data_IF_615833474231
#
_entry.id   IF_615833474231
#
_cell.length_a   1.000
_cell.length_b   1.000
_cell.length_c   1.000
_cell.angle_alpha   90.00
_cell.angle_beta   90.00
_cell.angle_gamma   90.00
#
_symmetry.space_group_name_H-M   'P 1'
#
loop_
_entity.id
_entity.type
_entity.pdbx_description
1 polymer ?
#
# COMPACT_ATOMS: atom_id res chain seq x y z
N UNK A 1 49.37 -8.85 21.22
CA UNK A 1 50.40 -8.42 20.66
C UNK A 1 49.98 -8.59 19.21
N UNK A 2 49.60 -7.79 17.87
CA UNK A 2 50.42 -6.57 17.52
C UNK A 2 49.75 -5.07 16.64
N UNK A 3 50.24 -4.29 16.98
CA UNK A 3 49.87 -2.66 15.93
C UNK A 3 50.26 -3.01 14.70
N UNK A 4 49.62 -1.87 14.17
CA UNK A 4 50.27 -1.16 12.54
C UNK A 4 49.04 -0.62 11.82
N UNK A 5 48.75 0.37 11.64
CA UNK A 5 49.41 1.67 11.43
C UNK A 5 48.83 2.16 10.13
N UNK A 6 48.37 3.55 9.78
CA UNK A 6 48.37 4.76 9.09
C UNK A 6 48.59 4.35 7.50
N UNK A 7 47.68 4.82 6.48
CA UNK A 7 48.54 6.16 5.60
C UNK A 7 47.01 6.86 5.10
N UNK A 8 47.44 8.27 4.66
CA UNK A 8 46.97 9.37 3.91
C UNK A 8 47.42 9.68 2.80
N UNK A 9 46.31 10.09 1.51
CA UNK A 9 46.61 10.87 0.06
C UNK A 9 45.49 11.54 0.10
N UNK A 10 44.74 12.94 -0.05
CA UNK A 10 45.46 13.88 -0.80
C UNK A 10 45.42 13.65 -2.71
N UNK A 11 44.94 14.45 -3.99
CA UNK A 11 44.57 14.74 -4.69
C UNK A 11 43.65 15.13 -5.68
N UNK A 12 43.71 16.75 -5.95
CA UNK A 12 42.93 17.12 -6.98
C UNK A 12 43.14 17.54 -7.96
N UNK A 13 41.93 17.88 -8.74
CA UNK A 13 42.17 18.58 -10.06
C UNK A 13 40.55 19.24 -10.19
N UNK A 14 41.02 20.38 -11.24
CA UNK A 14 39.86 21.00 -11.19
C UNK A 14 39.23 21.18 -13.17
N UNK A 15 38.23 21.44 -13.47
CA UNK A 15 38.07 22.43 -14.72
C UNK A 15 36.68 22.95 -14.86
N UNK A 16 37.05 24.65 -15.26
CA UNK A 16 36.20 25.55 -15.34
C UNK A 16 36.09 25.46 -16.77
N UNK A 17 34.43 25.50 -17.34
CA UNK A 17 34.37 26.14 -18.34
C UNK A 17 33.22 27.15 -19.17
N UNK A 18 33.50 28.42 -18.89
CA UNK A 18 32.73 29.76 -19.06
C UNK A 18 32.34 29.65 -20.80
N UNK A 19 31.19 29.94 -20.92
CA UNK A 19 31.09 30.59 -22.66
C UNK A 19 30.07 31.95 -22.09
N UNK A 20 29.95 33.00 -22.23
CA UNK A 20 29.41 34.13 -22.65
C UNK A 20 29.64 34.67 -24.10
N UNK A 21 28.42 35.01 -24.89
CA UNK A 21 27.97 36.02 -26.02
C UNK A 21 26.13 35.52 -26.16
N UNK A 22 25.53 36.68 -26.83
CA UNK A 22 25.56 38.12 -26.20
C UNK A 22 24.30 38.90 -26.92
N UNK A 23 24.10 39.72 -26.63
CA UNK A 23 22.13 40.38 -26.83
C UNK A 23 22.70 41.34 -28.32
N UNK A 24 22.09 41.40 -29.30
CA UNK A 24 21.41 42.65 -29.92
C UNK A 24 20.50 42.36 -31.30
N UNK A 25 19.93 43.11 -31.12
CA UNK A 25 19.07 43.07 -33.01
C UNK A 25 18.50 44.14 -33.78
N UNK A 26 17.05 44.20 -34.32
CA UNK A 26 16.98 45.33 -35.11
C UNK A 26 17.05 44.93 -36.78
N UNK A 27 15.49 44.66 -37.42
CA UNK A 27 14.69 45.38 -38.40
C UNK A 27 15.06 45.26 -39.69
N UNK A 28 14.43 44.84 -40.39
CA UNK A 28 13.55 45.35 -41.32
C UNK A 28 12.50 43.77 -42.79
N UNK A 29 11.52 44.39 -42.79
CA UNK A 29 10.62 42.95 -43.79
C UNK A 29 10.30 44.03 -45.53
N UNK A 30 9.86 43.78 -46.24
CA UNK A 30 8.20 42.68 -45.95
C UNK A 30 7.69 42.25 -47.30
N UNK A 31 6.80 41.39 -47.06
CA UNK A 31 5.67 40.89 -48.17
C UNK A 31 5.73 40.26 -49.27
N UNK A 32 5.19 39.55 -49.64
CA UNK A 32 3.79 39.01 -49.36
C UNK A 32 3.60 37.63 -49.70
N UNK A 33 2.20 36.48 -49.30
CA UNK A 33 1.06 36.96 -49.68
C UNK A 33 0.26 35.47 -49.38
N UNK A 34 -1.18 35.64 -48.70
CA UNK A 34 -2.17 34.59 -47.47
C UNK A 34 -3.19 33.47 -48.60
N UNK A 35 -3.72 33.15 -48.17
CA UNK A 35 -4.47 32.97 -47.06
C UNK A 35 -4.62 31.64 -46.23
N UNK A 36 -5.26 31.67 -45.01
CA UNK A 36 -5.93 30.72 -43.70
C UNK A 36 -7.03 30.03 -44.25
N UNK A 37 -7.76 28.95 -43.62
CA UNK A 37 -8.07 29.20 -42.01
C UNK A 37 -7.37 27.89 -40.91
N UNK A 38 -8.25 27.98 -39.76
CA UNK A 38 -8.64 27.61 -38.69
C UNK A 38 -7.70 26.27 -37.92
N UNK A 39 -7.27 26.67 -36.55
CA UNK A 39 -7.53 25.55 -35.50
C UNK A 39 -6.92 24.62 -34.83
N UNK A 40 -6.07 24.97 -34.08
CA UNK A 40 -6.05 24.33 -32.96
C UNK A 40 -4.82 24.43 -31.97
N UNK A 41 -5.50 24.65 -30.85
CA UNK A 41 -4.66 24.88 -29.14
C UNK A 41 -3.58 23.88 -29.00
N UNK A 42 -2.57 24.79 -27.96
CA UNK A 42 -1.61 24.31 -27.40
C UNK A 42 -2.00 23.03 -26.93
N UNK A 43 -0.84 21.89 -27.49
CA UNK A 43 -0.33 21.36 -26.41
C UNK A 43 0.98 21.27 -26.14
N UNK A 44 1.43 22.40 -24.89
CA UNK A 44 2.26 22.16 -24.40
C UNK A 44 3.02 20.31 -23.36
N UNK A 45 4.00 19.56 -23.46
CA UNK A 45 4.63 18.11 -23.36
C UNK A 45 4.62 18.63 -21.46
N UNK A 46 3.70 17.85 -21.41
CA UNK A 46 2.96 17.97 -20.02
C UNK A 46 4.71 17.70 -18.87
N UNK A 47 4.74 18.54 -17.77
CA UNK A 47 5.71 18.13 -16.60
C UNK A 47 5.66 16.99 -16.18
N UNK A 48 6.57 16.67 -16.10
CA UNK A 48 6.95 15.38 -15.32
C UNK A 48 6.91 16.15 -13.89
N UNK A 49 5.71 15.90 -13.17
CA UNK A 49 5.53 16.07 -11.55
C UNK A 49 6.64 15.06 -10.93
N UNK A 50 7.37 15.73 -10.14
CA UNK A 50 7.85 14.60 -8.93
C UNK A 50 6.68 14.01 -8.93
N UNK A 51 6.57 12.35 -8.34
CA UNK A 51 5.95 11.38 -7.64
C UNK A 51 6.55 11.93 -6.33
N UNK A 52 5.84 12.99 -5.86
CA UNK A 52 5.90 12.89 -3.93
C UNK A 52 5.13 11.78 -3.29
N UNK A 53 6.00 10.62 -2.76
CA UNK A 53 6.02 10.10 -1.77
C UNK A 53 4.19 10.48 -1.27
N UNK A 54 3.32 9.76 -1.95
CA UNK A 54 2.19 9.87 -1.62
C UNK A 54 1.98 9.91 0.10
N UNK A 55 0.97 10.48 0.64
CA UNK A 55 0.39 10.21 1.76
C UNK A 55 -0.52 9.06 1.72
N UNK A 56 -0.30 7.95 1.35
CA UNK A 56 -0.84 6.47 1.38
C UNK A 56 -2.28 6.66 0.75
N UNK A 57 -2.77 7.62 0.50
CA UNK A 57 -4.09 7.76 0.26
C UNK A 57 -4.10 6.74 -1.92
N UNK A 58 -4.87 6.26 -1.71
CA UNK A 58 -5.30 5.57 -2.44
C UNK A 58 -6.29 5.78 -3.54
N UNK A 59 -6.80 5.78 -5.01
CA UNK A 59 -7.93 5.97 -5.46
C UNK A 59 -8.65 4.75 -5.74
N UNK A 60 -9.76 4.46 -6.56
CA UNK A 60 -10.51 3.10 -7.21
C UNK A 60 -9.06 2.84 -8.63
N UNK A 61 -9.06 3.88 -9.33
CA UNK A 61 -7.94 3.59 -10.38
C UNK A 61 -6.85 2.76 -10.01
N UNK A 62 -6.42 3.04 -8.69
CA UNK A 62 -4.88 2.12 -7.96
C UNK A 62 -5.49 1.38 -7.61
N UNK A 63 -6.33 0.24 -7.58
CA UNK A 63 -6.48 -1.08 -7.18
C UNK A 63 -6.08 -2.03 -8.32
N UNK A 64 -5.33 -2.54 -7.86
CA UNK A 64 -4.55 -3.97 -8.19
C UNK A 64 -4.86 -5.18 -7.93
N UNK A 65 -4.99 -6.52 -8.70
CA UNK A 65 -4.26 -7.74 -8.05
C UNK A 65 -5.40 -8.52 -8.99
N UNK A 66 -5.47 -10.21 -9.22
CA UNK A 66 -6.31 -11.04 -10.10
C UNK A 66 -7.19 -10.76 -9.35
N UNK A 67 -7.77 -11.31 -7.86
CA UNK A 67 -8.41 -11.15 -7.23
C UNK A 67 -9.66 -10.09 -6.79
N UNK A 68 -8.85 -8.94 -7.49
CA UNK A 68 -9.98 -7.90 -7.21
C UNK A 68 -11.29 -8.00 -7.83
N UNK A 69 -10.69 -9.06 -9.10
CA UNK A 69 -12.33 -9.26 -10.01
C UNK A 69 -13.40 -10.00 -9.03
N UNK A 70 -13.41 -10.39 -7.91
CA UNK A 70 -14.35 -11.48 -6.69
C UNK A 70 -15.28 -10.08 -6.01
N UNK A 71 -13.87 -8.86 -5.71
CA UNK A 71 -14.62 -7.83 -5.13
C UNK A 71 -16.34 -7.11 -6.25
N UNK A 72 -16.92 -7.07 -5.32
CA UNK A 72 -18.07 -6.53 -6.36
C UNK A 72 -17.84 -5.25 -6.95
N UNK A 73 -18.62 -5.29 -7.82
CA UNK A 73 -17.93 -3.73 -8.99
C UNK A 73 -19.22 -2.97 -8.36
N UNK A 74 -20.45 -3.18 -7.67
CA UNK A 74 -21.36 -2.09 -7.25
C UNK A 74 -21.92 -2.75 -6.00
N UNK A 75 -21.89 -2.00 -5.29
CA UNK A 75 -22.66 -1.68 -3.88
C UNK A 75 -21.67 -1.57 -2.79
N UNK A 76 -22.44 -1.80 -1.54
CA UNK A 76 -21.71 -1.09 -0.22
C UNK A 76 -20.16 -1.70 -0.31
N UNK A 77 -20.09 -3.14 -0.82
CA UNK A 77 -19.62 -4.49 -0.92
C UNK A 77 -17.89 -3.81 -1.96
N UNK A 78 -18.21 -2.50 -2.96
CA UNK A 78 -17.40 -2.49 -3.84
C UNK A 78 -16.41 -1.92 -3.07
N UNK A 79 -15.29 -1.56 -4.19
CA UNK A 79 -14.59 -0.44 -4.24
C UNK A 79 -15.02 0.90 -3.74
N UNK A 80 -15.96 1.07 -4.62
CA UNK A 80 -16.69 2.32 -4.59
C UNK A 80 -17.68 2.84 -3.13
N UNK A 81 -18.16 1.69 -2.77
CA UNK A 81 -19.41 1.49 -1.55
C UNK A 81 -17.97 1.87 -0.02
N UNK A 82 -16.64 1.13 -0.33
CA UNK A 82 -16.09 0.73 0.85
C UNK A 82 -15.04 2.18 0.91
N UNK A 83 -15.16 3.03 -0.15
CA UNK A 83 -14.31 4.88 0.13
C UNK A 83 -14.83 5.53 0.94
N UNK A 84 -16.59 5.57 1.15
CA UNK A 84 -17.18 6.25 1.89
C UNK A 84 -17.32 5.79 3.52
N UNK A 85 -17.21 4.35 3.34
CA UNK A 85 -17.32 3.47 4.74
C UNK A 85 -16.08 3.44 6.08
N UNK A 86 -15.98 3.43 7.13
CA UNK A 86 -14.69 2.80 7.69
C UNK A 86 -14.66 1.31 7.61
N UNK A 87 -13.58 1.01 7.91
CA UNK A 87 -12.69 -0.19 7.58
C UNK A 87 -13.37 -1.64 7.98
N UNK A 88 -13.95 -1.36 9.18
CA UNK A 88 -14.61 -2.74 9.60
C UNK A 88 -16.18 -2.93 9.34
N UNK A 89 -16.55 -1.94 8.73
CA UNK A 89 -18.08 -1.92 7.85
C UNK A 89 -18.07 -1.80 6.31
N UNK A 90 -16.72 -1.32 5.80
CA UNK A 90 -16.40 -1.80 4.46
C UNK A 90 -16.26 -2.97 4.22
N UNK A 91 -15.35 -3.99 4.98
CA UNK A 91 -15.00 -5.38 5.11
C UNK A 91 -16.23 -6.40 5.63
N UNK A 92 -17.33 -5.79 6.47
CA UNK A 92 -18.45 -6.35 6.67
C UNK A 92 -19.71 -6.79 5.33
N UNK A 93 -19.38 -5.28 4.15
CA UNK A 93 -19.78 -5.11 2.88
C UNK A 93 -19.34 -6.55 1.87
N UNK A 94 -18.23 -6.90 2.47
CA UNK A 94 -17.64 -7.63 1.70
C UNK A 94 -17.69 -9.18 1.77
N UNK A 95 -18.45 -10.00 0.73
CA UNK A 95 -18.31 -11.17 0.93
C UNK A 95 -17.12 -12.29 0.84
N UNK A 96 -16.30 -11.49 0.46
CA UNK A 96 -15.03 -12.46 0.67
C UNK A 96 -14.28 -12.47 1.95
N UNK A 97 -14.95 -11.35 2.88
CA UNK A 97 -14.15 -10.73 3.79
C UNK A 97 -15.15 -11.51 5.40
N UNK A 98 -16.26 -12.21 4.89
CA UNK A 98 -17.15 -12.25 5.99
C UNK A 98 -16.46 -13.60 7.32
N UNK A 99 -15.32 -13.93 6.87
CA UNK A 99 -14.84 -14.82 8.41
C UNK A 99 -14.05 -13.71 9.07
N UNK A 100 -13.27 -12.92 8.39
CA UNK A 100 -12.82 -11.70 8.99
C UNK A 100 -13.26 -11.07 9.66
N UNK A 101 -14.73 -10.41 9.49
CA UNK A 101 -16.04 -9.64 10.00
C UNK A 101 -16.30 -10.48 11.49
N UNK A 102 -16.68 -11.79 11.08
CA UNK A 102 -16.94 -12.43 12.21
C UNK A 102 -15.97 -12.83 12.88
N UNK A 103 -14.29 -13.27 13.10
CA UNK A 103 -13.31 -12.83 13.90
C UNK A 103 -12.82 -11.62 14.58
N UNK A 104 -13.41 -10.54 13.92
CA UNK A 104 -13.43 -9.18 14.31
C UNK A 104 -14.89 -8.99 15.45
N UNK A 105 -15.85 -9.42 15.25
CA UNK A 105 -17.07 -9.33 15.93
C UNK A 105 -17.09 -10.10 17.43
N UNK A 106 -16.11 -11.03 17.17
CA UNK A 106 -15.87 -11.76 18.76
C UNK A 106 -15.14 -10.97 19.34
N UNK A 107 -14.15 -10.17 19.57
CA UNK A 107 -13.97 -9.07 20.31
C UNK A 107 -14.29 -8.01 20.04
N UNK A 108 -14.70 -8.09 21.77
CA UNK A 108 -15.65 -6.67 21.80
C UNK A 108 -14.90 -5.25 21.76
N UNK A 109 -15.29 -4.53 21.07
CA UNK A 109 -14.82 -3.42 20.59
C UNK A 109 -12.93 -3.15 19.75
N UNK A 110 -13.26 -4.01 19.17
CA UNK A 110 -12.42 -4.30 17.79
C UNK A 110 -12.61 -3.47 16.62
N UNK A 111 -14.12 -3.32 16.08
CA UNK A 111 -14.91 -2.84 15.24
C UNK A 111 -14.82 -1.43 15.16
N UNK A 112 -15.15 -1.09 16.15
CA UNK A 112 -15.04 0.47 16.76
C UNK A 112 -13.71 0.81 16.86
N UNK A 113 -12.56 0.34 17.69
CA UNK A 113 -11.61 0.70 17.80
C UNK A 113 -10.66 0.99 16.31
N UNK A 114 -10.77 0.13 15.34
CA UNK A 114 -10.90 -0.01 13.95
C UNK A 114 -11.31 1.03 13.35
N UNK A 115 -12.33 1.58 13.18
CA UNK A 115 -13.05 2.66 12.70
C UNK A 115 -12.71 3.87 13.19
N UNK A 116 -12.16 3.85 14.79
CA UNK A 116 -11.54 5.21 14.84
C UNK A 116 -10.18 5.26 14.88
N UNK A 117 -9.57 4.41 14.48
CA UNK A 117 -8.42 4.10 13.53
C UNK A 117 -8.05 5.53 12.35
N UNK A 118 -7.10 6.44 11.94
CA UNK A 118 -7.16 7.23 10.83
C UNK A 118 -6.01 6.63 10.60
N UNK A 119 -6.09 7.11 8.94
CA UNK A 119 -4.41 6.66 8.18
C UNK A 119 -3.76 5.42 8.72
N UNK A 120 -4.48 4.31 8.67
CA UNK A 120 -3.65 2.90 9.00
C UNK A 120 -3.92 1.79 7.16
N UNK A 121 -3.01 1.02 7.37
CA UNK A 121 -3.27 0.01 6.52
C UNK A 121 -4.14 -1.43 7.08
N UNK A 122 -4.35 -2.17 6.30
CA UNK A 122 -5.27 -3.88 6.69
C UNK A 122 -5.17 -4.54 5.66
N UNK A 123 -4.01 -5.08 6.51
CA UNK A 123 -4.01 -6.44 5.92
C UNK A 123 -5.35 -7.73 6.27
N UNK A 124 -6.49 -7.73 4.38
CA UNK A 124 -7.42 -8.51 5.65
C UNK A 124 -7.22 -9.58 4.65
N UNK A 125 -7.26 -11.05 5.13
CA UNK A 125 -6.84 -12.53 4.65
C UNK A 125 -8.39 -12.79 4.33
N UNK A 126 -8.74 -13.12 3.63
CA UNK A 126 -9.78 -13.70 2.53
C UNK A 126 -10.01 -14.85 3.15
N UNK A 127 -11.58 -15.52 2.89
CA UNK A 127 -12.39 -16.56 3.76
C UNK A 127 -11.07 -17.50 3.57
N UNK A 128 -10.68 -18.17 1.87
CA UNK A 128 -9.85 -19.46 2.19
C UNK A 128 -8.53 -19.03 2.69
N UNK A 129 -8.24 -18.07 2.82
CA UNK A 129 -6.97 -17.80 4.13
C UNK A 129 -7.56 -18.80 5.30
N UNK A 130 -8.78 -18.41 6.03
CA UNK A 130 -9.01 -19.04 7.10
C UNK A 130 -9.16 -20.58 7.00
N UNK A 131 -9.42 -20.86 5.86
CA UNK A 131 -9.66 -22.10 5.96
C UNK A 131 -8.52 -23.08 5.75
N UNK A 132 -7.19 -22.35 5.01
CA UNK A 132 -5.85 -22.92 5.12
C UNK A 132 -5.38 -22.67 6.70
N UNK A 133 -5.43 -21.86 7.24
CA UNK A 133 -5.45 -21.86 9.09
C UNK A 133 -6.13 -23.33 9.55
N UNK A 134 -7.26 -23.17 9.71
CA UNK A 134 -8.18 -24.35 10.03
C UNK A 134 -7.26 -25.99 9.69
N UNK A 135 -7.14 -26.05 8.62
CA UNK A 135 -7.08 -27.37 8.14
C UNK A 135 -4.93 -27.71 8.43
N UNK A 136 -4.59 -26.29 8.89
CA UNK A 136 -3.02 -26.54 9.51
C UNK A 136 -2.63 -26.77 10.87
N UNK A 137 -3.91 -26.27 11.25
CA UNK A 137 -3.87 -26.31 13.08
C UNK A 137 -4.68 -27.22 13.41
N UNK A 138 -5.72 -27.24 12.67
CA UNK A 138 -7.01 -28.72 12.81
C UNK A 138 -8.03 -27.64 13.75
N UNK A 139 -9.46 -28.28 13.77
CA UNK A 139 -10.58 -27.92 14.03
C UNK A 139 -10.47 -27.38 15.36
N UNK A 140 -10.04 -27.79 16.24
CA UNK A 140 -9.97 -28.00 17.61
C UNK A 140 -8.81 -26.21 18.18
N UNK A 141 -7.97 -26.22 17.36
CA UNK A 141 -6.92 -25.21 17.87
C UNK A 141 -7.57 -24.20 17.06
N UNK A 142 -8.08 -24.19 16.16
CA UNK A 142 -8.73 -23.17 14.91
C UNK A 142 -9.91 -22.74 16.33
N UNK A 143 -10.83 -23.50 16.76
CA UNK A 143 -12.15 -23.09 17.69
C UNK A 143 -11.14 -22.52 19.11
N UNK A 144 -10.24 -23.08 19.67
CA UNK A 144 -9.65 -22.59 20.68
C UNK A 144 -9.25 -21.32 20.41
N UNK A 145 -8.73 -20.85 19.32
CA UNK A 145 -8.23 -19.55 19.08
C UNK A 145 -9.24 -18.50 19.19
N UNK A 146 -10.13 -19.22 18.16
CA UNK A 146 -11.39 -17.96 18.39
C UNK A 146 -12.07 -17.89 19.50
N UNK A 147 -12.11 -19.07 20.73
CA UNK A 147 -12.72 -18.92 21.95
C UNK A 147 -11.55 -17.90 22.53
N UNK A 148 -10.41 -17.64 22.34
CA UNK A 148 -9.63 -16.75 23.32
C UNK A 148 -9.56 -15.19 22.64
N UNK A 149 -10.85 -14.43 23.13
CA UNK A 149 -10.24 -12.89 22.87
C UNK A 149 -9.14 -12.26 23.11
N UNK A 150 -7.94 -12.62 23.86
CA UNK A 150 -7.28 -11.84 23.52
C UNK A 150 -6.08 -12.38 22.31
N UNK A 151 -5.81 -13.41 21.95
CA UNK A 151 -5.01 -13.86 21.19
C UNK A 151 -5.69 -13.24 20.05
N UNK A 152 -6.83 -13.27 19.95
CA UNK A 152 -7.99 -13.20 18.58
C UNK A 152 -7.39 -11.71 18.37
N UNK A 153 -7.56 -10.90 19.34
CA UNK A 153 -7.09 -9.47 19.55
C UNK A 153 -5.58 -8.84 18.99
N UNK A 154 -4.80 -9.47 19.48
CA UNK A 154 -3.74 -9.84 18.84
C UNK A 154 -3.13 -10.07 17.47
N UNK A 155 -4.04 -10.85 17.02
CA UNK A 155 -3.57 -11.38 15.78
C UNK A 155 -4.51 -10.53 14.53
N UNK A 156 -5.81 -10.13 15.02
CA UNK A 156 -6.52 -9.43 14.25
C UNK A 156 -5.65 -8.03 14.33
N UNK A 157 -4.57 -7.48 15.52
CA UNK A 157 -4.12 -6.07 15.63
C UNK A 157 -2.63 -6.56 15.12
N UNK A 158 -2.04 -7.89 14.32
CA UNK A 158 -0.89 -8.02 13.91
C UNK A 158 -1.76 -7.92 12.16
N UNK A 159 -2.88 -7.82 11.57
CA UNK A 159 -2.95 -7.48 10.22
C UNK A 159 -2.97 -5.69 9.65
N UNK A 160 -2.71 -5.37 11.04
CA UNK A 160 -3.14 -3.68 10.86
C UNK A 160 -1.64 -2.93 10.95
N UNK A 161 -1.42 -2.05 9.83
CA UNK A 161 -0.52 -1.32 10.34
C UNK A 161 -0.88 0.32 10.44
N UNK A 162 -0.28 1.04 11.45
CA UNK A 162 -0.42 2.38 11.97
C UNK A 162 0.05 3.37 11.05
N UNK A 163 -0.41 3.03 10.03
CA UNK A 163 0.36 3.96 8.95
C UNK A 163 0.21 3.49 7.91
N UNK A 164 -0.85 4.90 6.78
CA UNK A 164 -1.62 4.68 5.66
C UNK A 164 -0.68 4.50 4.50
N UNK A 165 -0.51 3.19 4.08
CA UNK A 165 0.86 3.25 2.73
C UNK A 165 -0.52 2.42 1.44
N UNK A 166 0.37 3.06 0.86
CA UNK A 166 -0.40 2.46 -0.72
C UNK A 166 0.95 1.22 -1.27
N UNK A 167 0.93 0.07 -2.18
CA UNK A 167 1.41 -0.69 -2.43
C UNK A 167 3.01 0.17 -3.06
N UNK A 168 3.35 0.93 -3.35
CA UNK A 168 4.51 1.60 -3.88
C UNK A 168 5.24 1.90 -2.53
N UNK A 169 4.08 2.55 -1.97
CA UNK A 169 5.07 3.06 -0.24
C UNK A 169 5.61 1.24 0.68
N UNK A 170 4.60 0.47 0.52
CA UNK A 170 4.65 -0.80 1.18
C UNK A 170 6.04 -1.44 0.86
N UNK A 171 5.85 -1.59 -0.49
CA UNK A 171 7.34 -2.53 -1.19
C UNK A 171 8.60 -1.25 -1.03
N UNK A 172 8.61 0.07 -0.52
CA UNK A 172 9.36 1.13 -0.72
C UNK A 172 10.43 0.69 1.03
N UNK A 173 8.96 1.03 1.71
CA UNK A 173 9.42 0.64 2.96
C UNK A 173 10.15 -1.05 3.47
N UNK A 174 9.84 -1.66 2.75
CA UNK A 174 10.67 -3.57 2.80
C UNK A 174 9.82 -4.21 4.03
N UNK A 175 10.18 -2.94 5.59
CA UNK A 175 9.47 -3.45 6.64
C UNK A 175 8.56 -3.04 6.91
N UNK A 176 7.83 -3.30 7.98
CA UNK A 176 6.79 -2.42 8.40
C UNK A 176 6.54 -2.86 9.62
N UNK A 177 6.21 -2.16 10.51
CA UNK A 177 5.58 -2.47 12.37
C UNK A 177 3.82 -2.57 12.08
N UNK A 178 3.55 -3.59 12.86
CA UNK A 178 2.25 -3.81 13.23
C UNK A 178 1.74 -2.99 14.53
N UNK A 179 0.46 -2.83 14.66
CA UNK A 179 -0.65 -1.97 15.85
C UNK A 179 -0.19 -3.12 16.77
N UNK A 180 0.08 -4.49 16.48
CA UNK A 180 0.31 -5.59 17.77
C UNK A 180 1.64 -5.25 18.20
N UNK A 181 2.58 -4.66 17.81
CA UNK A 181 4.10 -5.13 17.50
C UNK A 181 4.24 -6.23 16.55
N UNK A 182 5.75 -6.22 16.35
CA UNK A 182 6.51 -7.28 15.56
C UNK A 182 6.33 -6.21 14.33
N UNK A 183 7.76 -6.88 13.20
CA UNK A 183 7.31 -6.49 12.16
C UNK A 183 7.45 -7.11 10.79
N UNK A 184 6.74 -6.90 9.71
CA UNK A 184 6.73 -7.82 8.51
C UNK A 184 7.42 -7.20 7.92
N UNK A 185 8.02 -8.31 6.70
CA UNK A 185 8.84 -7.61 5.52
C UNK A 185 7.80 -7.72 4.53
N UNK A 186 7.53 -6.92 4.10
CA UNK A 186 7.23 -6.35 2.43
C UNK A 186 8.26 -6.77 1.28
N UNK A 187 7.56 -7.12 0.15
CA UNK A 187 9.23 -8.12 -0.85
C UNK A 187 7.68 -7.81 -1.92
N UNK A 188 8.09 -8.46 -3.35
CA UNK A 188 7.42 -8.26 -3.98
C UNK A 188 7.53 -7.26 -5.35
N UNK A 189 6.36 -7.02 -5.97
CA UNK A 189 6.43 -5.51 -6.84
C UNK A 189 5.75 -4.41 -6.09
N UNK A 190 5.28 -3.69 -6.80
CA UNK A 190 3.86 -3.30 -6.48
C UNK A 190 2.50 -3.28 -7.00
N UNK A 191 2.90 -3.66 -8.16
CA UNK A 191 1.85 -5.15 -8.75
C UNK A 191 1.43 -5.94 -7.71
N UNK A 192 2.42 -6.56 -6.89
CA UNK A 192 2.09 -8.11 -6.75
C UNK A 192 2.86 -8.18 -5.45
N UNK A 193 2.91 -7.24 -4.09
CA UNK A 193 3.62 -7.28 -3.25
C UNK A 193 2.90 -8.83 -2.48
N UNK A 194 4.40 -8.44 -2.08
CA UNK A 194 4.14 -9.99 -0.97
C UNK A 194 4.66 -9.54 0.69
N UNK A 195 4.04 -10.30 1.90
CA UNK A 195 3.87 -9.90 3.13
C UNK A 195 4.11 -10.93 3.73
N UNK A 196 5.69 -10.94 4.35
CA UNK A 196 6.16 -11.96 5.39
C UNK A 196 6.41 -12.06 6.57
N UNK A 197 5.65 -12.78 7.27
CA UNK A 197 5.20 -12.90 8.47
C UNK A 197 6.34 -12.91 9.69
N UNK A 198 6.00 -12.63 10.75
CA UNK A 198 7.55 -13.35 12.02
C UNK A 198 7.52 -14.48 11.79
N UNK A 199 6.52 -15.29 11.23
CA UNK A 199 7.00 -17.09 11.73
C UNK A 199 7.61 -17.02 10.14
N UNK A 200 7.33 -16.57 9.19
CA UNK A 200 8.32 -16.84 7.74
C UNK A 200 7.39 -17.41 6.98
N UNK A 201 6.27 -17.02 7.49
CA UNK A 201 5.05 -17.75 6.37
C UNK A 201 4.77 -16.35 5.50
N UNK A 202 4.78 -16.14 4.10
CA UNK A 202 4.68 -15.25 2.71
C UNK A 202 3.26 -15.09 2.28
N UNK A 203 2.30 -14.41 2.61
CA UNK A 203 1.42 -14.21 2.18
C UNK A 203 1.47 -13.40 0.87
N UNK A 204 0.67 -13.68 -0.16
CA UNK A 204 0.49 -12.64 -1.31
C UNK A 204 -0.66 -11.98 -1.56
N UNK A 205 -0.70 -10.74 -1.87
CA UNK A 205 -1.25 -9.79 -2.24
C UNK A 205 -2.13 -10.15 -3.34
N UNK A 206 -3.56 -10.41 -3.05
CA UNK A 206 -4.64 -10.81 -3.94
C UNK A 206 -5.14 -9.85 -4.96
N UNK A 207 -5.42 -8.45 -3.97
CA UNK A 207 -6.15 -7.63 -4.59
C UNK A 207 -5.45 -5.94 -3.06
N UNK A 208 -5.02 -5.44 -3.90
CA UNK A 208 -4.48 -4.51 -3.24
C UNK A 208 -4.89 -3.05 -3.46
N UNK A 209 -4.53 -1.59 -2.97
CA UNK A 209 -4.99 -0.28 -2.86
C UNK A 209 -6.44 0.03 -2.76
N UNK A 210 -7.48 -0.93 -1.77
CA UNK A 210 -8.65 -0.74 -1.73
C UNK A 210 -8.59 0.81 -1.03
N UNK A 211 -9.31 1.35 -1.43
CA UNK A 211 -9.34 2.60 -0.53
C UNK A 211 -10.67 2.60 0.56
N UNK A 212 -10.42 2.83 1.79
CA UNK A 212 -11.64 3.09 2.71
C UNK A 212 -11.64 4.71 3.48
N UNK A 213 -12.48 4.86 4.24
CA UNK A 213 -12.91 6.32 4.64
C UNK A 213 -11.40 6.38 5.56
N UNK A 214 -10.80 5.55 6.15
CA UNK A 214 -10.12 5.57 7.02
C UNK A 214 -8.62 4.96 7.05
N UNK A 215 -8.89 4.12 6.13
CA UNK A 215 -7.71 2.90 5.44
C UNK A 215 -7.44 2.43 3.97
N UNK A 216 -6.46 2.24 4.03
CA UNK A 216 -5.87 0.75 2.52
C UNK A 216 -6.19 -0.07 3.35
N UNK A 217 -7.04 -0.83 2.08
CA UNK A 217 -7.23 -2.49 2.44
C UNK A 217 -6.02 -3.07 1.25
N UNK A 218 -5.76 -4.11 1.94
CA UNK A 218 -4.91 -5.27 0.99
C UNK A 218 -5.16 -6.71 1.42
N UNK A 219 -6.13 -7.02 0.09
CA UNK A 219 -6.69 -8.33 0.34
C UNK A 219 -5.60 -9.56 0.34
N UNK A 220 -5.32 -10.50 1.37
CA UNK A 220 -4.31 -11.67 1.52
C UNK A 220 -4.72 -12.75 0.97
N UNK A 221 -3.69 -13.85 0.75
CA UNK A 221 -3.99 -15.01 0.42
C UNK A 221 -3.96 -16.15 2.14
N UNK A 222 -3.51 -15.68 2.88
CA UNK A 222 -2.62 -16.33 3.98
C UNK A 222 -2.98 -15.16 5.10
N UNK A 223 -3.63 -15.85 6.46
CA UNK A 223 -3.57 -15.10 7.94
C UNK A 223 -2.11 -14.91 8.30
N UNK A 224 -1.81 -13.43 8.20
CA UNK A 224 -0.02 -13.49 9.33
C UNK A 224 -0.74 -14.04 10.79
N UNK A 225 0.59 -14.54 11.16
CA UNK A 225 0.81 -14.80 12.63
C UNK A 225 2.09 -14.25 13.06
N UNK A 226 1.59 -13.09 14.68
CA UNK A 226 2.86 -12.83 15.42
C UNK A 226 3.27 -14.03 15.95
N UNK A 227 5.04 -13.55 15.99
CA UNK A 227 5.86 -14.45 17.04
C UNK A 227 5.11 -14.39 18.31
N UNK A 228 4.17 -15.94 18.94
CA UNK A 228 4.26 -15.64 20.09
C UNK A 228 2.98 -16.60 20.10
#
# INVERSE_FOLDING_TARGET
MRKIQRLAAVGSMAALTVALAACGGGSEAPAAEAPAPASAPMESPMTSAPMAAGDGVTEISDIFGPACSQVPTEGEGSAEGMVDDPVATAASNNPLLTTLVTAVGQVPGLAETLNSQEAITVFAPANPAFEAVQQQLGEEQFNALLANTEMLQTILSYHVVPQRMDAEGLVEAGTVTQLAGGDVTIGGTPEAPTVTDAMGNTANVLCGNIPTANATVFVIDKVLMPQG
#
